data_IF_690685855740
#
_entry.id   IF_690685855740
#
_cell.length_a   1.000
_cell.length_b   1.000
_cell.length_c   1.000
_cell.angle_alpha   90.00
_cell.angle_beta   90.00
_cell.angle_gamma   90.00
#
_symmetry.space_group_name_H-M   'P 1'
#
loop_
_entity.id
_entity.type
_entity.pdbx_description
1 polymer ?
#
# COMPACT_ATOMS: atom_id res chain seq x y z
N UNK A 1 18.55 -9.02 5.51
CA UNK A 1 18.22 -8.03 5.08
C UNK A 1 16.74 -8.66 3.88
N UNK A 2 15.35 -8.32 4.28
CA UNK A 2 14.30 -9.03 3.25
C UNK A 2 14.00 -7.94 2.04
N UNK A 3 13.74 -8.41 1.19
CA UNK A 3 13.55 -7.72 -0.17
C UNK A 3 11.97 -7.21 0.38
N UNK A 4 11.95 -6.01 -0.72
CA UNK A 4 10.61 -5.29 -0.31
C UNK A 4 9.08 -6.20 -1.51
N UNK A 5 8.40 -6.52 -1.15
CA UNK A 5 7.18 -7.31 -1.83
C UNK A 5 5.86 -7.26 -1.41
N UNK A 6 5.12 -7.31 -2.59
CA UNK A 6 3.51 -7.21 -2.47
C UNK A 6 3.45 -8.37 -1.67
N UNK A 7 2.29 -8.87 -0.87
CA UNK A 7 1.76 -10.20 -0.58
C UNK A 7 -0.19 -10.21 -0.70
N UNK A 8 -0.32 -11.14 -1.58
CA UNK A 8 -1.49 -11.01 -1.46
C UNK A 8 -1.93 -12.07 -0.50
N UNK A 9 -3.30 -11.92 0.14
CA UNK A 9 -3.65 -13.21 1.05
C UNK A 9 -5.33 -12.97 1.30
N UNK A 10 -5.92 -14.28 1.81
CA UNK A 10 -6.83 -14.38 1.94
C UNK A 10 -7.92 -13.93 3.60
N UNK A 11 -8.50 -13.29 3.26
CA UNK A 11 -8.68 -12.96 4.66
C UNK A 11 -10.51 -14.04 5.50
N UNK A 12 -10.39 -13.69 6.31
CA UNK A 12 -11.70 -14.93 7.21
C UNK A 12 -13.10 -14.59 6.14
N UNK A 13 -13.11 -13.07 5.83
CA UNK A 13 -14.19 -12.86 4.81
C UNK A 13 -14.22 -13.65 3.62
N UNK A 14 -13.25 -14.26 3.03
CA UNK A 14 -13.00 -14.93 1.62
C UNK A 14 -13.02 -13.83 0.82
N UNK A 15 -12.33 -13.11 1.09
CA UNK A 15 -12.01 -11.61 0.19
C UNK A 15 -10.64 -11.59 0.15
N UNK A 16 -9.74 -11.08 -1.08
CA UNK A 16 -8.44 -11.08 -1.46
C UNK A 16 -8.28 -9.54 -0.96
N UNK A 17 -6.89 -9.90 -0.65
CA UNK A 17 -6.54 -8.30 -0.18
C UNK A 17 -4.62 -7.91 -0.28
N UNK A 18 -4.08 -6.71 -0.61
CA UNK A 18 -2.77 -7.21 -0.62
C UNK A 18 -1.66 -6.20 0.32
N UNK A 19 -0.98 -6.18 0.57
CA UNK A 19 -0.23 -5.41 1.25
C UNK A 19 1.50 -5.17 0.88
N UNK A 20 1.98 -4.11 1.45
CA UNK A 20 3.56 -4.08 0.86
C UNK A 20 4.22 -3.96 1.93
N UNK A 21 4.88 -4.77 1.97
CA UNK A 21 6.11 -5.18 3.14
C UNK A 21 7.73 -4.66 2.25
N UNK A 22 7.89 -3.59 3.28
CA UNK A 22 9.87 -2.78 2.84
C UNK A 22 10.41 -3.54 2.81
N UNK A 23 11.29 -3.09 2.68
CA UNK A 23 12.77 -3.93 3.05
C UNK A 23 13.02 -3.85 4.14
N UNK A 24 12.67 -3.39 5.02
CA UNK A 24 13.33 -2.89 6.40
C UNK A 24 11.51 -4.59 7.27
N UNK A 25 10.98 -4.60 6.43
CA UNK A 25 10.20 -5.69 7.18
C UNK A 25 9.31 -5.26 7.70
N UNK A 26 8.45 -4.13 7.31
CA UNK A 26 7.69 -3.36 8.08
C UNK A 26 6.43 -3.50 6.94
N UNK A 27 4.98 -3.37 7.23
CA UNK A 27 4.03 -3.09 6.09
C UNK A 27 3.39 -1.93 6.74
N UNK A 28 3.45 -1.44 5.00
CA UNK A 28 3.40 0.39 5.19
C UNK A 28 2.39 0.43 4.23
N UNK A 29 1.95 -0.30 3.61
CA UNK A 29 0.12 0.18 2.67
C UNK A 29 -0.21 -1.40 2.95
N UNK A 30 -1.90 -0.72 3.02
CA UNK A 30 -2.68 -2.37 3.22
C UNK A 30 -3.98 -1.54 1.69
N UNK A 31 -4.67 -2.79 1.25
CA UNK A 31 -5.44 -2.40 0.17
C UNK A 31 -6.84 -2.97 0.75
N UNK A 32 -7.84 -2.57 0.05
CA UNK A 32 -9.38 -3.04 0.65
C UNK A 32 -9.76 -4.36 0.22
N UNK A 33 -10.55 -4.83 0.55
CA UNK A 33 -11.06 -6.35 0.08
C UNK A 33 -10.79 -6.52 -1.09
N UNK A 34 -11.26 -7.16 -2.09
CA UNK A 34 -10.99 -7.73 -3.47
C UNK A 34 -12.32 -9.31 -3.38
N UNK A 35 -13.17 -9.20 -3.88
CA UNK A 35 -13.56 -10.48 -4.29
C UNK A 35 -13.46 -11.36 -4.92
N UNK A 36 -12.60 -10.99 -6.35
CA UNK A 36 -11.53 -11.55 -6.94
C UNK A 36 -10.15 -11.67 -6.90
N UNK A 37 -9.31 -13.06 -6.64
CA UNK A 37 -7.84 -12.43 -7.10
C UNK A 37 -7.74 -11.37 -8.12
N UNK A 38 -8.40 -11.86 -8.97
CA UNK A 38 -7.58 -10.84 -10.54
C UNK A 38 -8.20 -9.70 -10.33
N UNK A 39 -8.79 -8.78 -9.45
CA UNK A 39 -9.10 -7.66 -9.33
C UNK A 39 -7.83 -6.73 -8.11
N UNK A 40 -7.80 -8.02 -7.35
CA UNK A 40 -6.74 -7.95 -6.13
C UNK A 40 -5.76 -7.42 -7.18
N UNK A 41 -4.95 -8.74 -7.83
CA UNK A 41 -3.86 -8.21 -8.74
C UNK A 41 -3.85 -6.90 -9.53
N UNK A 42 -4.87 -6.35 -10.23
CA UNK A 42 -5.15 -5.53 -10.88
C UNK A 42 -4.79 -4.21 -9.95
N UNK A 43 -5.31 -4.28 -9.10
CA UNK A 43 -5.14 -2.73 -7.75
C UNK A 43 -3.73 -2.87 -7.28
N UNK A 44 -2.88 -3.99 -7.04
CA UNK A 44 -1.32 -4.33 -6.97
C UNK A 44 -0.67 -3.02 -8.34
N UNK A 45 -0.97 -3.54 -9.33
CA UNK A 45 -0.67 -3.12 -10.62
C UNK A 45 -0.88 -1.35 -10.65
N UNK A 46 -2.34 -1.26 -10.50
CA UNK A 46 -2.58 0.42 -10.00
C UNK A 46 -1.71 1.00 -9.15
N UNK A 47 -1.51 0.40 -7.70
CA UNK A 47 -0.21 1.16 -7.20
C UNK A 47 0.85 1.24 -7.59
N UNK A 48 1.31 0.32 -8.10
CA UNK A 48 2.80 0.53 -8.88
C UNK A 48 2.91 1.48 -9.95
N UNK A 49 1.64 1.78 -10.99
CA UNK A 49 1.90 3.11 -11.64
C UNK A 49 1.52 4.32 -10.80
N UNK A 50 0.84 4.35 -9.71
CA UNK A 50 0.51 5.37 -9.13
C UNK A 50 1.33 6.12 -8.52
N UNK A 51 2.15 5.22 -7.61
CA UNK A 51 3.21 5.57 -6.77
C UNK A 51 4.23 6.27 -6.59
N UNK A 52 4.79 6.46 -7.79
CA UNK A 52 5.79 7.30 -7.94
C UNK A 52 5.25 8.83 -7.90
N UNK A 53 4.20 9.34 -8.36
CA UNK A 53 3.44 10.46 -8.52
C UNK A 53 2.73 11.09 -7.14
N UNK A 54 3.58 12.11 -6.52
CA UNK A 54 2.93 12.72 -5.52
C UNK A 54 1.50 13.21 -5.36
N UNK A 55 1.58 13.64 -6.63
CA UNK A 55 -0.42 14.00 -6.87
C UNK A 55 -1.23 12.96 -6.28
N UNK A 56 -0.89 11.67 -6.62
CA UNK A 56 -1.85 10.39 -5.80
C UNK A 56 -2.16 10.31 -4.30
N UNK A 57 -1.10 11.22 -3.22
CA UNK A 57 -1.19 10.74 -2.05
C UNK A 57 -1.90 11.61 -1.38
N UNK A 58 -3.20 11.46 -0.78
CA UNK A 58 -4.08 12.32 0.06
C UNK A 58 -3.25 12.17 1.47
N UNK A 59 -2.96 13.26 1.78
CA UNK A 59 -2.64 12.99 3.39
C UNK A 59 -3.24 13.69 4.38
N UNK A 60 -3.42 12.80 5.49
CA UNK A 60 -4.32 12.76 6.54
C UNK A 60 -3.67 13.19 7.62
N UNK A 61 -3.97 14.81 8.49
CA UNK A 61 -3.51 15.22 9.37
C UNK A 61 -4.17 14.93 10.81
N UNK A 62 -4.43 14.32 11.73
CA UNK A 62 -4.15 14.07 13.01
C UNK A 62 -3.57 14.52 14.11
N UNK A 63 -3.39 14.94 14.98
CA UNK A 63 -2.17 14.97 16.17
C UNK A 63 -2.19 13.28 16.42
N UNK A 64 -0.74 13.26 16.23
CA UNK A 64 -0.11 11.71 16.66
C UNK A 64 -0.61 10.69 15.91
N UNK A 65 -1.78 10.83 14.46
CA UNK A 65 -2.16 9.78 14.08
C UNK A 65 -2.35 10.24 12.34
N UNK A 66 -1.25 10.61 12.12
CA UNK A 66 -0.86 11.06 10.62
C UNK A 66 -0.39 9.76 9.87
N UNK A 67 -1.91 10.27 8.73
CA UNK A 67 -2.11 8.78 7.56
C UNK A 67 -1.81 9.10 6.36
N UNK A 68 -1.76 8.38 5.30
CA UNK A 68 -1.70 8.65 4.26
C UNK A 68 -2.82 8.05 3.40
N UNK A 69 -3.27 8.14 1.83
CA UNK A 69 -4.29 7.14 1.29
C UNK A 69 -3.45 7.64 -0.19
N UNK A 70 -3.30 6.19 -1.06
CA UNK A 70 -2.49 6.54 -2.49
C UNK A 70 -4.14 6.61 -3.12
N UNK A 71 -3.94 7.22 -4.44
CA UNK A 71 -5.24 7.04 -5.27
C UNK A 71 -5.00 7.12 -6.38
N UNK A 72 -5.94 6.54 -7.34
CA UNK A 72 -5.32 6.15 -8.75
C UNK A 72 -5.66 7.55 -9.32
N UNK A 73 -5.69 7.81 -10.77
CA UNK A 73 -6.28 9.05 -11.45
C UNK A 73 -7.41 9.37 -11.34
N UNK A 74 -8.59 8.53 -11.37
CA UNK A 74 -9.74 8.47 -11.16
C UNK A 74 -10.03 9.59 -10.06
N UNK A 75 -8.94 9.58 -8.81
CA UNK A 75 -9.28 9.64 -7.35
C UNK A 75 -9.66 8.28 -6.27
N UNK A 76 -9.91 7.19 -7.07
CA UNK A 76 -10.48 6.09 -6.02
C UNK A 76 -8.88 5.88 -5.24
N UNK A 77 -9.24 5.62 -3.90
CA UNK A 77 -8.37 5.15 -2.90
C UNK A 77 -8.10 4.01 -3.80
N UNK A 78 -7.09 3.54 -3.56
CA UNK A 78 -6.38 1.96 -3.74
C UNK A 78 -5.71 1.49 -2.86
N UNK A 79 -4.71 2.28 -2.15
CA UNK A 79 -4.36 1.09 -0.67
C UNK A 79 -4.29 2.76 -0.12
N UNK A 80 -3.70 2.32 1.41
CA UNK A 80 -3.90 3.34 2.93
C UNK A 80 -2.61 2.86 3.43
N UNK A 81 -2.52 3.72 4.26
CA UNK A 81 -1.19 3.59 5.49
C UNK A 81 -1.56 2.12 6.09
N UNK A 82 -1.03 1.59 7.01
CA UNK A 82 -1.36 0.47 7.25
C UNK A 82 -1.43 0.95 9.07
N UNK A 83 -0.76 1.89 9.35
CA UNK A 83 -0.88 2.35 10.43
C UNK A 83 -0.92 4.06 10.95
N UNK A 84 -1.60 4.40 12.01
CA UNK A 84 -0.92 6.07 11.82
C UNK A 84 0.54 6.03 12.31
N UNK A 85 1.40 7.11 11.72
CA UNK A 85 2.61 7.83 12.15
C UNK A 85 2.15 9.26 13.36
N UNK A 86 3.21 8.85 14.41
CA UNK A 86 3.46 9.96 15.50
C UNK A 86 3.59 11.13 15.07
N UNK A 87 4.44 11.53 14.17
CA UNK A 87 4.58 12.53 12.74
C UNK A 87 4.51 12.65 11.73
N UNK A 88 4.41 14.35 11.03
CA UNK A 88 4.28 14.53 10.10
C UNK A 88 5.47 13.94 8.90
N UNK A 89 6.88 14.35 9.93
CA UNK A 89 8.10 13.70 9.40
C UNK A 89 7.88 12.10 8.82
N UNK A 90 7.76 11.43 10.06
CA UNK A 90 7.45 9.45 10.08
C UNK A 90 6.46 9.08 8.74
N UNK A 91 5.61 10.12 8.45
CA UNK A 91 4.44 9.99 7.58
C UNK A 91 5.35 10.14 6.15
N UNK A 92 5.65 11.25 6.15
CA UNK A 92 6.70 11.78 4.70
C UNK A 92 7.73 10.53 4.06
N UNK A 93 8.41 9.95 5.17
CA UNK A 93 8.97 8.83 5.15
C UNK A 93 8.24 7.94 4.54
N UNK A 94 7.45 7.69 5.01
CA UNK A 94 6.29 6.12 4.71
C UNK A 94 6.06 6.23 2.94
N UNK A 95 5.80 7.71 2.69
CA UNK A 95 5.31 7.91 1.18
C UNK A 95 6.84 7.74 0.64
N UNK A 96 7.92 8.14 1.19
CA UNK A 96 8.94 8.08 0.41
C UNK A 96 9.57 6.36 0.25
N UNK A 97 9.36 5.78 1.17
CA UNK A 97 9.48 4.02 0.86
C UNK A 97 8.50 3.77 -0.14
N UNK A 98 7.12 4.03 -0.08
CA UNK A 98 6.42 3.67 -1.47
C UNK A 98 6.95 3.92 -2.53
N UNK A 99 7.18 5.14 -3.25
CA UNK A 99 7.68 5.80 -4.02
C UNK A 99 8.44 4.98 -4.46
N UNK A 100 10.02 4.93 -3.50
CA UNK A 100 10.93 4.43 -3.63
C UNK A 100 11.03 2.81 -3.90
N UNK A 101 10.28 1.95 -3.43
CA UNK A 101 10.36 0.64 -3.32
C UNK A 101 9.33 -0.17 -4.33
N UNK A 102 7.88 0.32 -4.19
CA UNK A 102 7.02 -0.26 -4.77
C UNK A 102 7.28 -0.17 -6.19
N UNK A 103 7.47 0.17 -7.19
CA UNK A 103 7.29 0.43 -8.52
C UNK A 103 7.64 -1.09 -9.26
N UNK A 104 8.82 -1.77 -8.48
CA UNK A 104 9.81 -2.72 -8.78
C UNK A 104 9.62 -3.99 -7.55
N UNK A 105 8.85 -4.13 -6.70
CA UNK A 105 7.86 -4.74 -6.74
C UNK A 105 8.02 -6.08 -6.69
N UNK A 106 8.45 -7.29 -6.79
CA UNK A 106 7.56 -8.84 -6.43
C UNK A 106 6.16 -8.86 -5.91
N UNK A 107 5.14 -9.59 -6.27
CA UNK A 107 4.49 -10.12 -5.69
C UNK A 107 4.42 -11.53 -5.18
N UNK A 108 4.22 -11.90 -3.53
CA UNK A 108 4.11 -13.26 -3.30
C UNK A 108 2.37 -13.26 -2.99
N UNK A 109 1.99 -14.04 -4.07
CA UNK A 109 0.93 -14.87 -3.29
C UNK A 109 0.74 -16.13 -2.45
N UNK A 110 -0.24 -15.58 -1.53
CA UNK A 110 0.34 -16.28 0.27
C UNK A 110 -1.17 -17.45 -0.57
N UNK A 111 -1.98 -17.49 -1.23
CA UNK A 111 -3.59 -17.83 -1.16
C UNK A 111 -2.88 -19.50 -2.29
N UNK A 112 -1.96 -19.47 -2.36
CA UNK A 112 -1.28 -20.88 -3.15
C UNK A 112 -0.65 -21.65 -2.42
#
# INVERSE_FOLDING_TARGET
MNNPKFEIFKAKNSEFYFRFKAGNGKIIIISEGYIGKSSCVNGIESVKRNAPNDNRYERIDKVDDYRFNLKAENGQVIARSSEGYTTRIARENGIDVVKAEVPDAPTDDQTI
#
